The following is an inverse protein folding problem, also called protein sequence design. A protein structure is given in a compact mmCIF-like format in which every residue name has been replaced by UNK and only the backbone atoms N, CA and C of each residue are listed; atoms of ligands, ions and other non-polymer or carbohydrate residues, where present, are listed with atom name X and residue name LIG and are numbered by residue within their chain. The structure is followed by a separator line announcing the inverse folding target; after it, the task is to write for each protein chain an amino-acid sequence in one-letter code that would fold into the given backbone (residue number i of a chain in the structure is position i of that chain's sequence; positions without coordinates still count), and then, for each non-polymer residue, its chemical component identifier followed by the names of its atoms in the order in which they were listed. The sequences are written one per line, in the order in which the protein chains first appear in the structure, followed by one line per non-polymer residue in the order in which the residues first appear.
data_IF_683411282071
#
_entry.id   IF_683411282071
#
_cell.length_a   1.000
_cell.length_b   1.000
_cell.length_c   1.000
_cell.angle_alpha   90.00
_cell.angle_beta   90.00
_cell.angle_gamma   90.00
#
_symmetry.space_group_name_H-M   'P 1'
#
loop_
_entity.id
_entity.type
_entity.pdbx_description
1 polymer ?
#
# COMPACT_ATOMS: atom_id res chain seq x y z
N UNK A 1 -31.88 80.36 11.12
CA UNK A 1 -33.37 79.89 11.02
C UNK A 1 -33.30 78.60 10.58
N UNK A 2 -34.26 77.63 11.05
CA UNK A 2 -34.39 76.78 10.16
C UNK A 2 -35.40 76.78 9.24
N UNK A 3 -35.63 76.17 7.79
CA UNK A 3 -36.99 75.70 7.61
C UNK A 3 -36.36 74.19 7.40
N UNK A 4 -38.03 73.34 7.67
CA UNK A 4 -37.68 71.81 7.80
C UNK A 4 -39.02 71.14 6.72
N UNK A 5 -39.34 70.35 6.58
CA UNK A 5 -40.14 69.38 5.73
C UNK A 5 -39.67 69.08 4.00
N UNK A 6 -39.78 67.80 3.56
CA UNK A 6 -40.91 66.44 3.37
C UNK A 6 -40.00 65.78 3.24
N UNK A 7 -40.90 64.41 3.57
CA UNK A 7 -40.18 63.14 3.18
C UNK A 7 -40.44 62.22 2.03
N UNK A 8 -40.27 61.21 1.24
CA UNK A 8 -40.53 60.82 0.44
C UNK A 8 -39.61 58.75 0.46
N UNK A 9 -40.94 57.84 0.64
CA UNK A 9 -40.59 56.59 0.78
C UNK A 9 -41.07 56.01 -0.29
N UNK A 10 -40.36 55.30 -1.58
CA UNK A 10 -41.33 54.15 -1.73
C UNK A 10 -40.42 53.10 -1.78
N UNK A 11 -40.71 51.49 -1.26
CA UNK A 11 -41.12 50.43 -1.47
C UNK A 11 -39.90 49.74 -2.57
N UNK A 12 -38.94 48.98 -2.82
CA UNK A 12 -38.44 48.18 -3.42
C UNK A 12 -38.23 46.92 -2.56
N UNK A 13 -39.23 45.74 -3.23
CA UNK A 13 -39.17 44.65 -2.76
C UNK A 13 -37.98 43.79 -3.65
N UNK A 14 -37.02 43.35 -3.04
CA UNK A 14 -35.66 42.84 -3.37
C UNK A 14 -35.55 41.31 -2.75
N UNK A 15 -36.22 40.01 -4.00
CA UNK A 15 -36.12 38.83 -3.88
C UNK A 15 -33.98 38.64 -3.24
N UNK A 16 -34.27 37.89 -2.34
CA UNK A 16 -32.91 37.09 -2.02
C UNK A 16 -32.25 36.48 -3.03
N UNK A 17 -31.25 36.94 -3.92
CA UNK A 17 -30.76 35.37 -4.85
C UNK A 17 -30.20 35.06 -3.42
N UNK A 18 -30.33 33.84 -3.72
CA UNK A 18 -29.30 32.74 -2.84
C UNK A 18 -28.50 32.61 -3.83
N UNK A 19 -27.34 33.25 -3.10
CA UNK A 19 -25.96 32.88 -3.62
C UNK A 19 -25.86 31.50 -3.49
N UNK A 20 -25.97 30.53 -3.89
CA UNK A 20 -25.12 29.03 -3.99
C UNK A 20 -23.64 29.57 -3.56
N UNK A 21 -23.32 29.38 -2.41
CA UNK A 21 -21.87 29.06 -2.10
C UNK A 21 -21.45 27.62 -2.10
N UNK A 22 -21.03 27.31 -3.64
CA UNK A 22 -20.16 26.08 -4.04
C UNK A 22 -18.99 26.39 -3.05
N UNK A 23 -19.10 26.33 -1.86
CA UNK A 23 -17.89 25.86 -1.17
C UNK A 23 -17.00 24.57 -1.80
N UNK A 24 -16.14 24.81 -2.93
CA UNK A 24 -15.73 24.03 -3.43
C UNK A 24 -14.73 23.75 -2.11
N UNK A 25 -15.00 22.64 -1.33
CA UNK A 25 -14.18 21.85 -0.19
C UNK A 25 -12.98 21.63 -1.10
N UNK A 26 -11.66 22.66 -0.55
CA UNK A 26 -10.85 22.06 -1.02
C UNK A 26 -10.07 20.66 -0.48
N UNK A 27 -9.87 19.87 -1.60
CA UNK A 27 -9.59 18.37 -0.90
C UNK A 27 -8.55 18.29 -0.59
N UNK A 28 -8.23 18.61 0.90
CA UNK A 28 -7.17 17.90 1.40
C UNK A 28 -6.09 17.12 1.20
N UNK A 29 -5.58 17.26 0.30
CA UNK A 29 -4.06 16.42 -0.12
C UNK A 29 -3.38 16.00 0.86
N UNK A 30 -2.72 15.45 1.14
CA UNK A 30 -1.65 14.83 1.87
C UNK A 30 0.02 14.64 1.24
N UNK A 31 0.82 15.27 1.46
CA UNK A 31 1.72 14.72 1.21
C UNK A 31 2.07 13.82 1.44
N UNK A 32 3.39 12.97 0.82
CA UNK A 32 3.97 11.44 0.85
C UNK A 32 3.86 11.02 2.21
N UNK A 33 4.55 12.04 2.91
CA UNK A 33 5.67 11.36 4.25
C UNK A 33 4.83 11.73 5.40
N UNK A 34 4.00 12.49 4.85
CA UNK A 34 2.39 12.60 6.03
C UNK A 34 1.70 11.58 5.92
N UNK A 35 1.43 11.36 5.03
CA UNK A 35 0.61 9.87 4.38
C UNK A 35 0.64 8.52 5.27
N UNK A 36 2.53 8.04 5.02
CA UNK A 36 3.04 7.29 5.95
C UNK A 36 3.05 7.18 7.16
N UNK A 37 3.33 8.91 7.51
CA UNK A 37 3.16 8.69 9.31
C UNK A 37 1.82 8.88 9.65
N UNK A 38 0.99 8.82 9.11
CA UNK A 38 -0.83 8.62 9.68
C UNK A 38 -1.17 7.35 9.26
N UNK A 39 -0.17 6.67 8.13
CA UNK A 39 -0.36 4.98 7.49
C UNK A 39 -0.06 4.18 8.98
N UNK A 40 1.60 4.83 9.59
CA UNK A 40 2.08 3.85 10.56
C UNK A 40 1.41 4.05 11.99
N UNK A 41 0.69 5.26 12.15
CA UNK A 41 -0.42 5.51 13.57
C UNK A 41 -1.36 4.84 13.66
N UNK A 42 -1.94 4.70 12.25
CA UNK A 42 -3.15 4.08 12.33
C UNK A 42 -2.92 2.59 12.56
N UNK A 43 -1.57 1.54 11.51
CA UNK A 43 -1.28 0.50 12.23
C UNK A 43 -0.90 0.32 13.13
N UNK A 44 -0.50 1.03 14.48
CA UNK A 44 -0.30 0.85 15.49
C UNK A 44 -1.06 0.71 16.29
N UNK A 45 -2.30 1.71 16.42
CA UNK A 45 -3.68 1.49 16.67
C UNK A 45 -4.31 0.34 16.65
N UNK A 46 -4.12 -0.17 15.48
CA UNK A 46 -5.14 -0.98 14.95
C UNK A 46 -4.23 -2.67 15.50
N UNK A 47 -3.06 -2.62 15.57
CA UNK A 47 -2.42 -3.58 16.24
C UNK A 47 -2.63 -4.01 17.31
N UNK A 48 -2.51 -2.71 17.81
CA UNK A 48 -2.71 -3.01 19.91
C UNK A 48 -3.96 -3.69 20.01
N UNK A 49 -3.80 -4.73 21.53
CA UNK A 49 -4.63 -5.53 22.08
C UNK A 49 -6.28 -5.56 22.18
N UNK A 50 -6.00 -4.35 22.53
CA UNK A 50 -7.40 -3.69 22.93
C UNK A 50 -8.15 -3.51 21.24
N UNK A 51 -7.93 -2.80 20.51
CA UNK A 51 -8.56 -2.90 19.35
C UNK A 51 -8.66 -4.17 18.53
N UNK A 52 -7.76 -4.75 18.75
CA UNK A 52 -7.80 -6.55 17.83
C UNK A 52 -9.12 -7.20 18.90
N UNK A 53 -9.00 -6.96 19.83
CA UNK A 53 -9.98 -7.71 20.88
C UNK A 53 -11.30 -6.88 20.45
N UNK A 54 -11.56 -5.64 20.26
CA UNK A 54 -13.24 -4.99 20.02
C UNK A 54 -13.42 -5.58 18.48
N UNK A 55 -12.32 -5.56 17.26
CA UNK A 55 -12.26 -6.08 16.37
C UNK A 55 -13.03 -7.88 16.09
N UNK A 56 -12.27 -8.32 17.05
CA UNK A 56 -13.03 -9.74 16.98
C UNK A 56 -14.41 -9.82 17.47
N UNK A 57 -15.00 -9.34 18.70
CA UNK A 57 -16.11 -8.75 19.16
C UNK A 57 -17.30 -8.30 18.11
N UNK A 58 -16.73 -7.04 17.23
CA UNK A 58 -17.68 -6.96 16.32
C UNK A 58 -17.98 -8.32 14.95
N UNK A 59 -16.82 -8.85 14.60
CA UNK A 59 -16.32 -9.96 13.79
C UNK A 59 -17.93 -10.70 14.15
N UNK A 60 -17.41 -11.26 15.31
CA UNK A 60 -18.50 -12.46 16.18
C UNK A 60 -20.04 -12.09 15.78
N UNK A 61 -20.34 -10.54 16.25
CA UNK A 61 -21.43 -10.20 15.49
C UNK A 61 -22.28 -10.14 14.27
N UNK A 62 -21.36 -10.13 13.23
CA UNK A 62 -21.45 -11.11 11.68
C UNK A 62 -21.32 -9.57 11.06
N UNK A 63 -21.13 -7.96 11.78
CA UNK A 63 -20.92 -6.90 11.08
C UNK A 63 -19.63 -6.60 10.16
N UNK A 64 -19.82 -7.21 8.97
CA UNK A 64 -19.14 -7.30 7.21
C UNK A 64 -17.71 -6.04 7.41
N UNK A 65 -18.07 -4.85 8.23
CA UNK A 65 -17.16 -3.51 7.89
C UNK A 65 -17.25 -2.51 9.49
N UNK A 66 -16.87 -2.74 10.29
CA UNK A 66 -16.96 -1.86 11.24
C UNK A 66 -16.38 -0.43 10.87
N UNK A 67 -17.32 0.09 11.01
CA UNK A 67 -17.09 1.87 11.21
C UNK A 67 -15.16 2.72 11.81
N UNK A 68 -14.52 3.45 11.74
CA UNK A 68 -13.64 3.49 12.15
C UNK A 68 -14.04 4.21 13.99
N UNK A 69 -15.07 5.08 13.72
CA UNK A 69 -15.94 5.22 14.69
C UNK A 69 -15.82 4.16 16.35
N UNK A 70 -16.36 3.29 15.38
CA UNK A 70 -17.03 1.81 16.54
C UNK A 70 -15.39 0.98 16.83
N UNK A 71 -14.52 1.43 15.93
CA UNK A 71 -13.25 1.11 16.45
C UNK A 71 -11.92 1.74 17.74
N UNK A 72 -11.96 2.63 17.53
CA UNK A 72 -11.64 3.90 17.98
C UNK A 72 -13.10 4.68 19.35
N UNK A 73 -12.07 5.19 20.01
CA UNK A 73 -12.90 6.15 20.76
C UNK A 73 -12.96 7.38 19.99
N UNK A 74 -13.65 7.86 19.52
CA UNK A 74 -14.37 8.83 18.98
C UNK A 74 -13.48 10.22 19.24
N UNK A 75 -12.89 10.56 20.96
CA UNK A 75 -12.44 11.01 21.13
C UNK A 75 -10.33 10.98 20.45
N UNK A 76 -10.18 9.86 20.47
CA UNK A 76 -8.99 9.01 19.38
C UNK A 76 -9.11 9.52 18.13
N UNK A 77 -9.64 8.77 17.54
CA UNK A 77 -9.93 9.37 16.33
C UNK A 77 -9.93 11.12 15.65
N UNK A 78 -10.40 11.31 16.03
CA UNK A 78 -10.74 12.97 16.43
C UNK A 78 -9.05 13.97 16.54
N UNK A 79 -8.38 13.10 17.44
CA UNK A 79 -7.11 13.62 18.13
C UNK A 79 -6.10 13.27 16.50
N UNK A 80 -6.60 12.37 16.21
CA UNK A 80 -5.31 11.40 15.47
C UNK A 80 -5.70 12.41 13.73
N UNK A 81 -6.76 12.55 13.69
CA UNK A 81 -7.31 13.17 12.39
C UNK A 81 -7.30 14.85 12.44
N UNK A 82 -7.41 15.28 13.28
CA UNK A 82 -6.71 17.07 13.63
C UNK A 82 -5.34 16.80 13.63
N UNK A 83 -4.31 16.14 13.99
CA UNK A 83 -3.55 16.31 14.56
C UNK A 83 -2.68 15.98 12.61
N UNK A 84 -3.28 15.48 11.46
CA UNK A 84 -3.07 15.52 10.20
C UNK A 84 -3.82 16.38 9.13
N UNK A 85 -4.26 17.64 10.38
CA UNK A 85 -4.86 18.32 9.56
C UNK A 85 -6.75 17.81 8.48
N UNK A 86 -6.96 16.63 8.29
CA UNK A 86 -8.28 16.07 8.27
C UNK A 86 -9.47 16.41 8.97
N UNK A 87 -10.54 16.38 7.99
CA UNK A 87 -11.72 16.67 8.50
C UNK A 87 -12.21 15.23 10.20
N UNK A 88 -12.19 15.93 11.28
CA UNK A 88 -12.79 14.91 12.00
C UNK A 88 -14.57 15.11 11.91
N UNK A 89 -15.14 14.74 10.90
CA UNK A 89 -16.37 14.41 10.40
C UNK A 89 -15.86 13.24 9.49
N UNK A 90 -14.60 12.80 9.18
CA UNK A 90 -14.27 11.63 8.34
C UNK A 90 -14.11 10.31 9.53
N UNK A 91 -15.72 9.85 9.67
CA UNK A 91 -16.08 8.72 10.32
C UNK A 91 -15.73 7.33 9.64
N UNK A 92 -15.93 7.12 8.28
CA UNK A 92 -15.80 6.21 7.81
C UNK A 92 -14.15 6.06 7.03
N UNK A 93 -13.53 4.83 6.97
CA UNK A 93 -12.20 4.01 7.32
C UNK A 93 -11.77 4.51 5.78
N UNK A 94 -12.97 4.10 4.68
CA UNK A 94 -13.14 4.32 3.29
C UNK A 94 -12.34 5.85 2.86
N UNK A 95 -12.50 6.35 3.41
CA UNK A 95 -12.69 7.38 3.31
C UNK A 95 -11.28 8.92 3.78
N UNK A 96 -10.62 7.75 4.69
CA UNK A 96 -9.49 7.82 5.31
C UNK A 96 -8.63 7.43 4.23
N UNK A 97 -8.95 5.92 3.68
CA UNK A 97 -8.23 5.11 2.82
C UNK A 97 -8.33 5.87 1.72
N UNK A 98 -9.27 6.98 0.78
CA UNK A 98 -9.20 7.55 0.03
C UNK A 98 -8.05 8.52 -0.22
N UNK A 99 -7.73 9.36 0.59
CA UNK A 99 -6.47 10.10 0.59
C UNK A 99 -5.29 9.11 -0.01
N UNK A 100 -5.23 7.83 0.19
CA UNK A 100 -3.87 7.26 -0.53
C UNK A 100 -3.85 6.86 -1.33
N UNK A 101 -5.20 7.35 -1.91
CA UNK A 101 -5.62 7.28 -3.63
C UNK A 101 -4.59 7.43 -4.81
N UNK A 102 -3.94 8.51 -4.64
CA UNK A 102 -2.87 9.71 -5.18
C UNK A 102 -1.67 8.49 -5.11
N UNK A 103 -1.03 7.54 -4.21
CA UNK A 103 -0.56 6.75 -3.53
C UNK A 103 -0.53 5.66 -3.45
N UNK A 104 -1.36 4.85 -4.13
CA UNK A 104 -1.65 3.30 -4.65
C UNK A 104 -0.19 2.60 -4.95
N UNK A 105 0.62 3.40 -6.05
CA UNK A 105 1.44 2.97 -7.07
C UNK A 105 2.73 3.46 -6.20
N UNK A 106 3.03 3.97 -4.84
CA UNK A 106 4.12 3.84 -4.13
C UNK A 106 4.44 2.95 -3.14
N UNK A 107 5.39 2.22 -3.46
CA UNK A 107 5.30 0.80 -2.42
C UNK A 107 4.96 0.55 -1.01
N UNK A 108 5.64 1.90 -0.26
CA UNK A 108 5.87 1.94 1.01
C UNK A 108 3.85 2.13 1.48
N UNK A 109 3.88 3.33 0.94
CA UNK A 109 2.43 3.37 1.32
C UNK A 109 1.53 2.23 1.17
N UNK A 110 1.73 1.43 -0.45
CA UNK A 110 0.50 0.09 -0.07
C UNK A 110 0.81 -0.72 0.83
N UNK A 111 2.41 -1.18 0.93
CA UNK A 111 2.40 -1.65 2.50
C UNK A 111 2.07 -1.78 3.26
N UNK A 112 1.88 -0.64 3.97
CA UNK A 112 1.26 0.11 5.05
C UNK A 112 -0.42 -0.30 5.19
N UNK A 113 -0.90 0.06 4.07
CA UNK A 113 -2.40 0.03 3.34
C UNK A 113 -2.50 -1.05 3.92
N UNK A 114 -1.60 -2.47 2.96
CA UNK A 114 -2.08 -3.67 3.24
C UNK A 114 -2.08 -4.24 4.36
N UNK A 115 -1.22 -3.50 5.42
CA UNK A 115 -0.53 -4.10 6.31
C UNK A 115 -2.11 -3.19 7.86
N UNK A 116 -2.38 -2.43 7.19
CA UNK A 116 -3.75 -1.81 7.93
C UNK A 116 -5.35 -2.53 7.82
N UNK A 117 -5.16 -2.58 6.63
CA UNK A 117 -6.73 -3.85 6.14
C UNK A 117 -6.48 -5.35 6.56
N UNK A 118 -4.99 -5.63 6.41
CA UNK A 118 -4.99 -7.09 7.15
C UNK A 118 -4.83 -7.14 9.04
N UNK A 119 -4.61 -5.76 9.48
CA UNK A 119 -4.84 -5.61 10.77
C UNK A 119 -6.68 -5.69 11.06
N UNK A 120 -7.00 -5.07 10.36
CA UNK A 120 -8.33 -4.47 10.54
C UNK A 120 -9.50 -5.64 10.16
N UNK A 121 -8.46 -7.01 9.77
CA UNK A 121 -9.73 -8.01 9.15
C UNK A 121 -9.98 -7.89 7.60
N UNK A 122 -9.92 -7.24 7.23
CA UNK A 122 -10.41 -7.14 5.37
C UNK A 122 -9.36 -7.80 4.70
N UNK A 123 -8.56 -8.96 4.99
CA UNK A 123 -7.64 -9.64 4.48
C UNK A 123 -8.61 -10.07 3.71
N UNK A 124 -8.53 -9.29 1.91
CA UNK A 124 -9.61 -10.19 0.77
C UNK A 124 -8.30 -11.45 0.42
N UNK A 125 -7.57 -11.82 0.79
CA UNK A 125 -7.06 -12.81 0.70
C UNK A 125 -7.39 -13.86 1.80
N UNK A 126 -8.57 -14.77 1.71
CA UNK A 126 -8.75 -15.83 2.52
C UNK A 126 -7.40 -16.75 3.11
N UNK A 127 -7.02 -16.68 3.82
CA UNK A 127 -5.60 -17.41 4.18
C UNK A 127 -5.51 -18.74 3.42
N UNK A 128 -6.85 -19.31 3.07
CA UNK A 128 -7.03 -20.40 2.01
C UNK A 128 -6.40 -20.34 0.64
N UNK A 129 -6.72 -19.52 0.52
CA UNK A 129 -5.41 -19.06 -0.87
C UNK A 129 -3.89 -18.86 -0.73
N UNK A 130 -3.31 -18.91 -0.07
CA UNK A 130 -2.40 -19.22 0.07
C UNK A 130 -1.50 -20.51 0.27
N UNK A 131 -2.11 -21.18 1.13
CA UNK A 131 -1.64 -22.86 0.99
C UNK A 131 -2.00 -23.33 0.03
N UNK A 132 -1.55 -23.23 -1.52
CA UNK A 132 -1.23 -24.31 -2.41
C UNK A 132 -0.92 -25.25 -1.89
N UNK A 133 -2.03 -26.57 -2.69
CA UNK A 133 -1.33 -27.99 -2.36
C UNK A 133 -0.49 -28.23 -2.95
N UNK A 134 1.03 -28.86 -2.08
CA UNK A 134 1.72 -29.32 -2.51
C UNK A 134 1.62 -30.07 -3.85
N UNK A 135 2.05 -29.79 -5.12
CA UNK A 135 1.94 -30.55 -6.48
C UNK A 135 0.97 -29.45 -7.49
N UNK A 136 0.19 -28.55 -6.92
CA UNK A 136 -0.90 -28.26 -7.82
C UNK A 136 -0.07 -27.59 -9.19
N UNK A 137 -0.81 -27.92 -10.39
CA UNK A 137 -0.39 -27.42 -11.45
C UNK A 137 -1.21 -27.05 -12.73
N UNK A 138 -1.29 -26.01 -11.82
CA UNK A 138 -2.45 -25.28 -12.67
C UNK A 138 -1.53 -24.36 -13.90
N UNK A 139 -1.95 -24.38 -15.18
CA UNK A 139 -1.62 -23.16 -15.93
C UNK A 139 -1.10 -22.12 -15.03
N UNK A 140 0.27 -21.40 -15.11
CA UNK A 140 0.26 -20.03 -14.78
C UNK A 140 -0.57 -18.73 -15.58
N UNK A 141 -1.87 -18.63 -14.67
CA UNK A 141 -3.28 -17.46 -15.24
C UNK A 141 -2.55 -16.23 -14.23
N UNK A 142 -2.99 -15.29 -15.09
CA UNK A 142 -2.95 -13.88 -14.35
C UNK A 142 -3.23 -13.99 -13.17
N UNK A 143 -4.36 -14.50 -12.52
CA UNK A 143 -4.79 -14.69 -11.20
C UNK A 143 -4.03 -15.11 -10.18
N UNK A 144 -3.17 -16.25 -10.82
CA UNK A 144 -2.19 -16.90 -10.29
C UNK A 144 -0.72 -16.41 -10.13
N UNK A 145 -0.60 -15.55 -11.34
CA UNK A 145 0.83 -14.62 -11.33
C UNK A 145 0.40 -13.56 -10.63
N UNK A 146 -0.78 -12.91 -10.38
CA UNK A 146 -1.03 -11.67 -8.97
C UNK A 146 -0.44 -12.39 -7.68
N UNK A 147 -1.05 -13.70 -7.43
CA UNK A 147 -1.22 -14.26 -6.09
C UNK A 147 0.46 -14.28 -5.56
N UNK A 148 1.28 -15.31 -6.75
CA UNK A 148 2.54 -15.57 -6.72
C UNK A 148 3.37 -14.45 -5.97
N UNK A 149 2.92 -13.13 -6.98
CA UNK A 149 3.74 -12.10 -6.65
C UNK A 149 3.87 -11.12 -5.38
N UNK A 150 2.38 -11.43 -4.91
CA UNK A 150 1.60 -10.94 -3.20
C UNK A 150 2.82 -12.04 -2.59
N UNK A 151 2.64 -13.56 -2.92
CA UNK A 151 3.40 -13.87 -2.21
C UNK A 151 5.01 -13.84 -1.92
N UNK A 152 5.36 -13.78 -3.30
CA UNK A 152 6.81 -13.33 -3.19
C UNK A 152 6.87 -11.72 -2.33
N UNK A 153 5.72 -10.76 -2.69
CA UNK A 153 6.20 -9.67 -1.62
C UNK A 153 6.40 -9.99 -0.15
N UNK A 154 5.08 -10.63 0.67
CA UNK A 154 5.50 -10.87 2.04
C UNK A 154 6.72 -11.91 2.27
N UNK A 155 6.84 -13.01 1.52
CA UNK A 155 8.26 -13.74 1.81
C UNK A 155 9.05 -12.79 2.06
N UNK A 156 9.41 -11.79 1.11
CA UNK A 156 10.53 -10.84 1.43
C UNK A 156 10.51 -9.93 2.21
N UNK A 157 8.71 -9.49 2.98
CA UNK A 157 8.50 -8.86 4.11
C UNK A 157 8.81 -9.45 5.23
N UNK A 158 9.27 -10.67 5.33
CA UNK A 158 9.47 -11.55 6.53
C UNK A 158 10.81 -11.25 7.30
N UNK A 159 10.50 -11.06 8.62
CA UNK A 159 11.51 -10.62 9.32
C UNK A 159 12.85 -11.48 9.39
N UNK A 160 12.97 -12.10 9.55
CA UNK A 160 14.27 -13.44 8.86
C UNK A 160 14.69 -12.94 7.85
N UNK A 161 13.78 -12.66 6.21
CA UNK A 161 14.39 -12.46 5.23
C UNK A 161 15.13 -10.76 5.56
N UNK A 162 14.46 -9.61 5.93
CA UNK A 162 14.82 -8.48 6.21
C UNK A 162 16.25 -8.35 7.09
N UNK A 163 16.37 -9.27 7.81
CA UNK A 163 17.39 -9.30 9.15
C UNK A 163 18.60 -9.86 7.93
N UNK A 164 18.63 -10.91 7.45
CA UNK A 164 19.45 -11.35 6.33
C UNK A 164 19.90 -10.03 5.58
N UNK A 165 19.07 -9.41 4.93
CA UNK A 165 19.48 -8.26 4.12
C UNK A 165 19.43 -7.39 4.97
N UNK A 166 19.39 -7.08 6.05
CA UNK A 166 20.38 -5.73 7.08
C UNK A 166 21.51 -6.51 7.39
N UNK A 167 21.84 -7.36 7.82
CA UNK A 167 23.41 -7.84 7.41
C UNK A 167 24.32 -7.92 6.88
N UNK A 168 23.95 -8.16 5.12
CA UNK A 168 24.41 -8.06 4.02
C UNK A 168 25.16 -6.39 3.98
N UNK A 169 23.64 -5.62 4.07
CA UNK A 169 24.25 -3.89 4.18
C UNK A 169 24.87 -3.45 5.16
N UNK A 170 25.04 -3.99 6.35
CA UNK A 170 26.16 -3.84 7.69
C UNK A 170 27.23 -4.22 6.86
N UNK A 171 27.35 -5.69 6.85
CA UNK A 171 28.90 -5.94 6.24
C UNK A 171 29.26 -5.26 5.29
N UNK A 172 28.68 -5.21 4.16
CA UNK A 172 29.08 -3.95 2.99
C UNK A 172 29.02 -2.18 3.64
N UNK A 173 28.97 -2.11 4.46
CA UNK A 173 29.41 -0.68 4.82
C UNK A 173 30.48 -0.98 5.64
N UNK A 174 30.95 -1.51 6.15
CA UNK A 174 31.99 -2.29 7.08
C UNK A 174 33.22 -2.64 6.34
N UNK A 175 33.19 -2.63 5.19
CA UNK A 175 33.91 -3.42 3.86
C UNK A 175 34.98 -2.12 3.53
N UNK A 176 35.73 -2.10 3.15
CA UNK A 176 36.60 -0.73 2.04
C UNK A 176 36.01 -0.32 0.74
N UNK A 177 35.19 -1.59 0.41
CA UNK A 177 34.49 -1.64 -1.15
C UNK A 177 32.80 -1.24 -0.52
N UNK A 178 32.67 -0.85 0.13
CA UNK A 178 31.29 0.15 0.97
C UNK A 178 31.15 1.47 0.13
N UNK A 179 31.93 1.88 -0.16
CA UNK A 179 31.76 3.66 -1.06
C UNK A 179 31.49 3.10 -2.59
N UNK A 180 31.85 2.24 -3.10
CA UNK A 180 31.12 1.94 -4.53
C UNK A 180 30.30 1.53 -4.52
N UNK A 181 29.97 0.74 -3.29
CA UNK A 181 28.49 -0.42 -3.38
C UNK A 181 27.49 0.77 -3.08
N UNK A 182 27.65 1.76 -2.10
CA UNK A 182 26.60 3.11 -2.19
C UNK A 182 26.14 3.86 -2.86
N UNK A 183 27.23 4.16 -3.97
CA UNK A 183 27.00 4.87 -5.71
C UNK A 183 25.47 4.10 -5.98
N UNK A 184 26.14 2.32 -6.04
CA UNK A 184 24.95 1.80 -7.46
C UNK A 184 23.85 1.11 -6.57
N UNK A 185 24.07 1.40 -5.14
CA UNK A 185 22.83 1.12 -4.41
C UNK A 185 23.01 -0.86 -3.65
N UNK A 186 22.27 -0.90 -2.90
CA UNK A 186 21.94 -1.79 -2.24
C UNK A 186 21.84 -3.35 -3.21
N UNK A 187 21.82 -3.08 -4.51
CA UNK A 187 20.86 -4.29 -5.33
C UNK A 187 22.28 -5.47 -5.46
N UNK A 188 23.22 -5.04 -5.88
CA UNK A 188 24.36 -5.85 -6.08
C UNK A 188 25.00 -6.43 -4.93
N UNK A 189 24.07 -6.66 -3.76
CA UNK A 189 25.19 -7.04 -2.59
C UNK A 189 25.53 -8.45 -2.59
N UNK A 190 26.53 -8.79 -2.76
CA UNK A 190 27.00 -10.65 -2.78
C UNK A 190 26.25 -11.17 -2.10
N UNK A 191 25.82 -12.63 -2.39
CA UNK A 191 24.75 -13.21 -1.84
C UNK A 191 23.53 -12.84 -1.64
N UNK A 192 23.01 -11.49 -2.00
CA UNK A 192 21.57 -11.16 -1.88
C UNK A 192 20.59 -12.23 -2.69
N UNK A 193 21.08 -12.49 -3.80
CA UNK A 193 20.90 -13.43 -5.43
C UNK A 193 20.70 -14.65 -4.41
N UNK A 194 21.12 -15.59 -3.72
CA UNK A 194 21.27 -16.58 -3.14
C UNK A 194 20.23 -16.62 -2.08
N UNK A 195 20.22 -15.42 -1.21
CA UNK A 195 18.87 -15.48 0.30
C UNK A 195 17.31 -14.95 -0.63
N UNK A 196 17.77 -14.09 -1.99
CA UNK A 196 16.15 -14.07 -2.72
C UNK A 196 15.53 -15.42 -3.36
N UNK A 197 16.61 -16.44 -3.83
CA UNK A 197 16.37 -17.81 -4.63
C UNK A 197 15.86 -18.74 -3.47
N UNK A 198 16.37 -18.45 -2.31
CA UNK A 198 15.72 -19.91 -1.23
C UNK A 198 14.25 -19.32 -0.96
N UNK A 199 13.98 -17.84 -1.49
CA UNK A 199 12.63 -17.62 -0.97
C UNK A 199 11.82 -18.19 -2.17
N UNK A 200 12.13 -17.77 -3.80
CA UNK A 200 11.97 -18.60 -4.79
C UNK A 200 11.94 -19.40 -5.16
N UNK A 201 12.70 -20.47 -4.70
CA UNK A 201 12.86 -22.14 -4.57
C UNK A 201 11.83 -23.02 -3.89
N UNK A 202 11.34 -22.59 -2.73
CA UNK A 202 10.14 -22.63 -1.76
C UNK A 202 8.69 -22.37 -2.62
N UNK A 203 8.56 -21.03 -3.27
CA UNK A 203 7.29 -20.14 -3.56
C UNK A 203 6.92 -20.86 -5.29
N UNK A 204 8.16 -20.81 -5.93
CA UNK A 204 7.61 -21.63 -7.18
C UNK A 204 7.11 -22.69 -7.97
N UNK A 205 7.13 -23.80 -6.89
CA UNK A 205 6.39 -25.22 -7.33
C UNK A 205 4.92 -25.00 -6.75
N UNK A 206 4.57 -24.12 -5.99
CA UNK A 206 3.00 -23.53 -5.67
C UNK A 206 2.33 -23.16 -6.45
N UNK A 207 3.51 -22.90 -7.71
CA UNK A 207 2.45 -21.90 -9.00
C UNK A 207 3.09 -22.89 -10.33
N UNK A 208 3.49 -23.78 -9.85
CA UNK A 208 3.62 -24.62 -11.01
C UNK A 208 4.63 -24.53 -11.79
N UNK A 209 5.67 -23.61 -11.63
CA UNK A 209 7.23 -23.25 -11.81
C UNK A 209 8.00 -24.21 -11.26
N UNK A 210 9.07 -24.11 -11.73
CA UNK A 210 9.89 -24.94 -11.57
C UNK A 210 11.14 -24.42 -10.15
N UNK A 211 11.50 -24.89 -9.33
CA UNK A 211 12.61 -24.42 -8.22
C UNK A 211 13.82 -24.47 -8.85
N UNK A 212 14.23 -23.62 -10.03
CA UNK A 212 15.54 -23.62 -10.51
C UNK A 212 15.40 -22.66 -11.01
N UNK A 213 16.39 -21.73 -11.30
CA UNK A 213 17.18 -20.49 -11.90
C UNK A 213 16.54 -19.97 -13.43
N UNK A 214 15.87 -21.52 -14.32
CA UNK A 214 15.07 -21.21 -15.25
C UNK A 214 13.84 -20.79 -15.18
N UNK A 215 13.46 -21.48 -13.93
CA UNK A 215 11.95 -21.55 -13.42
C UNK A 215 11.51 -19.82 -12.86
N UNK A 216 12.77 -18.99 -12.33
CA UNK A 216 12.57 -17.53 -11.61
C UNK A 216 12.90 -16.82 -13.35
N UNK A 217 13.38 -17.10 -14.44
CA UNK A 217 13.23 -16.40 -15.66
C UNK A 217 12.32 -16.76 -16.18
N UNK A 218 11.41 -17.86 -16.20
CA UNK A 218 10.15 -18.04 -16.73
C UNK A 218 9.20 -17.35 -15.92
N UNK A 219 9.41 -17.47 -14.77
CA UNK A 219 8.72 -16.54 -13.94
C UNK A 219 8.38 -14.58 -14.07
N UNK A 220 9.85 -14.08 -14.18
CA UNK A 220 10.31 -12.99 -14.70
C UNK A 220 9.76 -12.47 -16.07
N UNK A 221 9.71 -13.80 -16.67
CA UNK A 221 9.12 -13.60 -18.10
C UNK A 221 7.84 -13.34 -18.34
N UNK A 222 6.76 -14.53 -17.47
CA UNK A 222 5.63 -14.28 -17.49
C UNK A 222 5.17 -12.87 -16.69
N UNK A 223 5.69 -12.24 -15.64
CA UNK A 223 5.34 -10.96 -15.37
C UNK A 223 5.59 -10.04 -16.20
N UNK A 224 6.69 -9.87 -17.20
CA UNK A 224 6.99 -9.10 -17.81
C UNK A 224 5.52 -8.96 -19.42
N UNK A 225 5.37 -10.19 -19.84
CA UNK A 225 3.59 -10.29 -20.70
C UNK A 225 2.80 -9.41 -19.95
N UNK A 226 2.69 -8.69 -18.80
CA UNK A 226 1.29 -8.40 -18.18
C UNK A 226 1.92 -7.01 -17.72
N UNK A 227 2.60 -6.26 -17.85
CA UNK A 227 3.44 -5.11 -17.69
C UNK A 227 2.82 -4.05 -18.30
N UNK A 228 2.61 -4.51 -19.27
CA UNK A 228 1.65 -3.44 -20.41
C UNK A 228 0.31 -3.16 -19.67
N UNK A 229 -0.42 -3.84 -19.00
CA UNK A 229 -1.84 -3.49 -18.34
C UNK A 229 -1.60 -2.29 -17.24
N UNK A 230 -2.38 -0.95 -17.75
CA UNK A 230 -2.26 -0.26 -17.09
C UNK A 230 -2.67 -0.21 -15.43
N UNK A 231 -3.57 -1.07 -15.29
CA UNK A 231 -4.61 -1.33 -14.16
C UNK A 231 -3.88 -2.44 -13.36
N UNK A 232 -2.09 -3.12 -13.84
CA UNK A 232 -1.92 -3.47 -12.65
C UNK A 232 -0.29 -3.69 -12.75
N UNK A 233 0.00 -2.85 -13.53
CA UNK A 233 1.72 -2.84 -13.60
C UNK A 233 2.50 -1.94 -12.91
N UNK A 234 1.91 -0.52 -12.11
CA UNK A 234 2.33 -0.02 -11.54
C UNK A 234 2.41 -0.46 -10.47
N UNK A 235 2.08 -1.41 -9.77
CA UNK A 235 2.19 -1.97 -8.27
C UNK A 235 3.31 -2.72 -7.70
N UNK A 236 3.10 -3.85 -8.51
CA UNK A 236 3.88 -4.99 -8.07
C UNK A 236 5.83 -4.84 -8.69
N UNK A 237 5.30 -4.17 -9.94
CA UNK A 237 6.74 -4.31 -11.01
C UNK A 237 7.85 -3.22 -10.62
N UNK A 238 7.20 -1.78 -10.06
CA UNK A 238 8.56 -0.78 -9.27
C UNK A 238 9.23 -1.83 -8.05
N UNK A 239 8.42 -2.47 -7.52
CA UNK A 239 9.13 -3.54 -6.54
C UNK A 239 9.92 -4.60 -6.96
N UNK A 240 9.60 -5.51 -8.16
CA UNK A 240 10.59 -6.48 -8.69
C UNK A 240 11.60 -6.42 -9.62
N UNK A 241 11.56 -4.92 -10.24
CA UNK A 241 12.48 -4.53 -11.33
C UNK A 241 13.66 -4.05 -10.14
N UNK A 242 13.46 -4.18 -9.01
CA UNK A 242 14.50 -4.30 -7.99
C UNK A 242 15.49 -5.27 -7.75
N UNK A 243 14.76 -5.97 -8.03
CA UNK A 243 15.88 -7.61 -7.95
C UNK A 243 16.76 -7.63 -8.52
N UNK A 244 18.02 -8.15 -8.05
CA UNK A 244 19.48 -8.16 -9.32
C UNK A 244 19.07 -8.51 -10.88
N UNK A 245 19.89 -7.66 -11.54
CA UNK A 245 19.77 -7.73 -13.08
C UNK A 245 20.75 -8.73 -13.57
N UNK A 246 21.84 -9.09 -13.08
CA UNK A 246 22.29 -10.36 -13.12
C UNK A 246 20.98 -11.58 -13.21
N UNK A 247 19.75 -12.13 -13.24
CA UNK A 247 18.86 -12.52 -12.77
C UNK A 247 17.85 -12.62 -14.17
N UNK A 248 18.24 -11.39 -14.71
CA UNK A 248 17.97 -10.81 -16.26
C UNK A 248 18.86 -11.26 -17.45
N UNK A 249 18.66 -12.61 -17.59
CA UNK A 249 19.97 -12.63 -18.57
C UNK A 249 19.13 -11.71 -19.84
N UNK A 250 20.41 -11.49 -20.60
CA UNK A 250 20.29 -10.87 -21.71
C UNK A 250 19.02 -10.67 -22.54
N UNK A 251 17.95 -9.45 -22.30
CA UNK A 251 16.52 -9.68 -22.85
C UNK A 251 17.17 -8.53 -24.25
N UNK A 252 17.59 -9.52 -25.19
CA UNK A 252 17.34 -8.91 -26.55
C UNK A 252 15.96 -8.19 -26.83
N UNK A 253 15.90 -6.96 -26.91
CA UNK A 253 15.18 -6.03 -27.63
C UNK A 253 14.68 -6.54 -28.52
N UNK A 254 13.25 -7.47 -28.60
CA UNK A 254 12.65 -8.04 -29.88
C UNK A 254 11.93 -6.81 -30.38
N UNK A 255 12.52 -5.63 -30.97
CA UNK A 255 11.35 -5.04 -31.59
C UNK A 255 11.07 -5.58 -32.40
N UNK A 256 9.63 -6.01 -32.74
CA UNK A 256 8.97 -6.43 -34.26
C UNK A 256 8.06 -4.65 -34.11
#
# INVERSE_FOLDING_TARGET
AKPASSPSSPTATGSPTTASDKSSSAETQLDKDTSLALQKELLDIFTAPGVQKKLREIRDSGVKCPTLAALLDTKEQRKLLEKYGLDASLSDLKEVTYIWRNFETDPDVYVNHASIQEALGFSTVKDQDVQMPKGYKQPLNKQSLIRLMKSLLKSYSEPDFQAAIEDMKRRADASKEGSKIQKDGYYHLPGREAVAFAVQEQLLPCFGLQATREGVTEMIKRCAEHLDDPEEAGHVISRLRALPQDLQGPVRSARC
#
